data_IF_659456288934
#
_entry.id   IF_659456288934
#
_cell.length_a   1.000
_cell.length_b   1.000
_cell.length_c   1.000
_cell.angle_alpha   90.00
_cell.angle_beta   90.00
_cell.angle_gamma   90.00
#
_symmetry.space_group_name_H-M   'P 1'
#
loop_
_entity.id
_entity.type
_entity.pdbx_description
1 polymer ?
#
# COMPACT_ATOMS: atom_id res chain seq x y z
N UNK A 1 -1.63 -19.13 -3.63
CA UNK A 1 -1.21 -17.78 -3.76
C UNK A 1 -2.17 -16.92 -3.23
N UNK A 2 -2.02 -15.95 -2.44
CA UNK A 2 -2.84 -14.97 -2.08
C UNK A 2 -2.78 -13.73 -2.92
N UNK A 3 -3.77 -13.82 -3.45
CA UNK A 3 -3.45 -12.59 -4.87
C UNK A 3 -4.05 -11.62 -3.89
N UNK A 4 -3.53 -10.82 -2.66
CA UNK A 4 -3.63 -9.11 -2.61
C UNK A 4 -2.94 -8.37 -2.74
N UNK A 5 -3.51 -7.16 -2.78
CA UNK A 5 -2.91 -6.04 -3.76
C UNK A 5 -2.41 -5.24 -2.10
N UNK A 6 -1.70 -4.32 -2.02
CA UNK A 6 -1.04 -3.23 -1.18
C UNK A 6 -1.45 -1.84 -1.29
N UNK A 7 -2.44 -1.74 -1.18
CA UNK A 7 -2.66 0.01 -1.57
C UNK A 7 -2.24 1.06 -0.17
N UNK A 8 -1.43 2.07 -0.85
CA UNK A 8 -1.13 3.10 -0.12
C UNK A 8 -1.84 4.22 -0.38
N UNK A 9 -2.20 4.67 1.00
CA UNK A 9 -2.96 5.71 1.20
C UNK A 9 -2.54 7.15 0.63
N UNK A 10 -1.33 7.77 0.40
CA UNK A 10 -1.08 8.95 -0.16
C UNK A 10 -0.38 8.59 -1.34
N UNK A 11 -0.98 7.86 -2.18
CA UNK A 11 -1.05 8.16 -3.46
C UNK A 11 -1.44 6.42 -4.34
N UNK A 12 -1.73 6.73 -5.86
CA UNK A 12 -2.65 5.63 -6.32
C UNK A 12 -1.58 4.58 -6.76
N UNK A 13 -0.48 4.60 -6.61
CA UNK A 13 -0.06 3.10 -6.98
C UNK A 13 -0.32 1.87 -6.07
N UNK A 14 -0.39 1.06 -6.89
CA UNK A 14 -1.00 -0.54 -6.34
C UNK A 14 -0.03 -1.20 -6.71
N UNK A 15 0.66 -2.02 -5.81
CA UNK A 15 1.67 -3.06 -5.49
C UNK A 15 0.81 -4.40 -5.31
N UNK A 16 1.44 -5.89 -5.55
CA UNK A 16 1.17 -7.14 -5.12
C UNK A 16 1.76 -6.89 -3.01
N UNK A 17 1.28 -7.81 -2.35
CA UNK A 17 1.14 -7.32 -1.10
C UNK A 17 2.30 -7.51 -0.50
N UNK A 18 2.96 -8.88 -1.71
CA UNK A 18 4.36 -9.25 -1.13
C UNK A 18 5.07 -8.33 -1.84
N UNK A 19 4.73 -7.51 -2.79
CA UNK A 19 5.97 -6.72 -3.67
C UNK A 19 6.98 -5.50 -2.11
N UNK A 20 5.23 -5.05 -1.79
CA UNK A 20 5.39 -3.87 -1.19
C UNK A 20 5.90 -3.81 0.29
N UNK A 21 5.47 -5.26 0.73
CA UNK A 21 5.87 -6.12 1.96
C UNK A 21 7.69 -6.09 2.11
N UNK A 22 8.02 -6.36 0.30
CA UNK A 22 9.26 -6.81 0.31
C UNK A 22 10.28 -5.38 0.20
N UNK A 23 9.50 -4.31 -0.10
CA UNK A 23 10.03 -3.05 -0.34
C UNK A 23 10.69 -2.41 1.04
N UNK A 24 9.40 -2.53 1.99
CA UNK A 24 9.28 -1.98 3.18
C UNK A 24 10.04 -2.63 4.31
N UNK A 25 10.64 -4.27 4.15
CA UNK A 25 11.23 -5.04 4.77
C UNK A 25 12.95 -4.91 4.21
N UNK A 26 13.36 -4.41 3.23
CA UNK A 26 14.33 -4.27 2.44
C UNK A 26 15.13 -3.15 3.45
N UNK A 27 16.50 -3.61 4.43
CA UNK A 27 16.90 -3.21 4.90
C UNK A 27 18.20 -2.11 4.26
N UNK A 28 18.03 -2.00 3.02
CA UNK A 28 19.41 -1.75 1.96
C UNK A 28 18.83 -0.08 1.66
N UNK A 29 17.67 0.78 1.94
CA UNK A 29 17.74 1.92 2.08
C UNK A 29 16.90 2.24 3.40
N UNK A 30 17.21 3.77 3.48
CA UNK A 30 16.63 4.67 4.72
C UNK A 30 15.47 4.24 4.90
N UNK A 31 14.98 4.10 6.39
CA UNK A 31 13.72 3.65 6.77
C UNK A 31 12.65 4.90 5.78
N UNK A 32 12.83 6.27 5.46
CA UNK A 32 12.21 7.51 4.99
C UNK A 32 12.01 6.66 3.65
N UNK A 33 12.83 6.00 2.63
CA UNK A 33 12.58 5.59 1.19
C UNK A 33 11.86 4.27 1.35
N UNK A 34 12.08 3.40 2.63
CA UNK A 34 11.06 2.12 2.66
C UNK A 34 9.90 2.50 2.62
N UNK A 35 9.43 3.18 3.49
CA UNK A 35 8.35 3.95 3.54
C UNK A 35 7.67 5.00 2.80
N UNK A 36 8.43 5.03 1.60
CA UNK A 36 7.51 5.41 0.56
C UNK A 36 7.09 4.89 -0.57
N UNK A 37 6.03 5.13 -1.37
CA UNK A 37 5.80 4.84 -2.76
C UNK A 37 6.81 4.57 -3.24
N UNK A 38 7.09 2.99 -4.26
CA UNK A 38 8.80 2.72 -4.74
C UNK A 38 8.55 3.73 -6.29
N UNK A 39 7.34 3.95 -6.64
CA UNK A 39 7.03 4.77 -7.79
C UNK A 39 7.30 6.39 -7.69
N UNK A 40 6.44 6.99 -6.84
CA UNK A 40 6.37 8.39 -6.37
C UNK A 40 7.38 8.76 -5.33
N UNK A 41 7.61 7.90 -4.79
CA UNK A 41 8.29 8.23 -3.51
C UNK A 41 7.44 9.09 -2.32
N UNK A 42 6.15 9.29 -2.29
CA UNK A 42 5.16 9.42 -1.58
C UNK A 42 5.35 8.74 -0.02
N UNK A 43 5.68 9.82 0.73
CA UNK A 43 5.44 8.94 2.18
C UNK A 43 4.20 8.55 2.49
N UNK A 44 4.05 6.70 2.87
CA UNK A 44 2.49 6.66 3.40
C UNK A 44 2.96 5.50 4.72
N UNK A 45 3.09 5.55 5.49
CA UNK A 45 3.07 4.74 6.80
C UNK A 45 2.59 3.33 6.79
N UNK A 46 1.47 3.63 6.03
CA UNK A 46 0.62 2.17 6.15
C UNK A 46 0.13 1.56 4.94
N UNK A 47 -0.25 0.14 4.49
CA UNK A 47 -0.18 -0.41 3.43
C UNK A 47 -1.83 -1.32 4.04
N UNK A 48 -2.65 -0.73 3.01
CA UNK A 48 -3.91 -1.60 3.27
C UNK A 48 -4.01 -2.66 2.62
N UNK A 49 -3.89 -3.94 2.77
CA UNK A 49 -4.43 -5.21 2.27
C UNK A 49 -5.69 -5.51 1.71
N UNK A 50 -5.81 -5.65 0.27
CA UNK A 50 -6.96 -5.64 -0.31
C UNK A 50 -7.32 -6.80 -1.22
N UNK A 51 -8.25 -7.70 -1.66
CA UNK A 51 -8.61 -8.64 -3.21
C UNK A 51 -9.12 -7.27 -4.02
N UNK A 52 -9.46 -6.90 -3.88
CA UNK A 52 -10.01 -5.52 -4.78
C UNK A 52 -9.38 -4.44 -5.14
N UNK A 53 -9.27 -4.42 -6.88
CA UNK A 53 -8.26 -3.13 -7.52
C UNK A 53 -9.30 -2.22 -7.15
N UNK A 54 -8.85 -1.03 -6.75
CA UNK A 54 -9.86 0.15 -6.61
C UNK A 54 -9.44 0.95 -8.15
N UNK A 55 -10.33 0.99 -9.00
CA UNK A 55 -10.68 2.04 -10.19
C UNK A 55 -10.76 3.56 -10.09
N UNK A 56 -10.85 3.72 -8.72
CA UNK A 56 -10.58 5.60 -9.25
C UNK A 56 -10.55 5.41 -7.48
N UNK A 57 -10.68 7.15 -6.44
CA UNK A 57 -9.82 7.10 -5.58
C UNK A 57 -11.18 6.84 -4.74
N UNK A 58 -12.23 7.44 -4.71
CA UNK A 58 -13.07 6.84 -4.05
C UNK A 58 -13.49 5.48 -3.21
N UNK A 59 -13.24 4.28 -4.64
CA UNK A 59 -13.21 2.87 -4.32
C UNK A 59 -12.17 2.81 -3.61
N UNK A 60 -10.82 3.27 -3.45
CA UNK A 60 -9.80 2.93 -3.14
C UNK A 60 -9.76 3.89 -1.05
N UNK A 61 -10.53 4.65 -1.43
CA UNK A 61 -10.73 5.57 0.36
C UNK A 61 -11.52 4.60 0.80
N UNK A 62 -12.78 3.81 0.43
CA UNK A 62 -13.70 2.67 0.55
C UNK A 62 -12.91 1.92 1.32
N UNK A 63 -11.64 1.45 0.81
CA UNK A 63 -10.95 0.00 0.59
C UNK A 63 -10.12 0.48 2.30
N UNK A 64 -9.57 1.31 2.31
CA UNK A 64 -8.55 1.87 3.12
C UNK A 64 -9.72 2.27 4.52
N UNK A 65 -11.08 2.88 4.46
CA UNK A 65 -11.58 3.01 5.15
C UNK A 65 -12.00 1.62 6.44
N UNK A 66 -12.71 0.58 5.41
CA UNK A 66 -13.39 -0.88 5.97
C UNK A 66 -11.94 -1.11 6.28
N UNK A 67 -10.90 -1.25 5.82
CA UNK A 67 -9.60 -1.86 6.66
C UNK A 67 -9.53 -1.34 7.91
N UNK A 68 -9.35 0.12 8.16
CA UNK A 68 -9.50 0.42 9.56
C UNK A 68 -10.51 0.57 10.30
N UNK A 69 -11.40 0.15 9.97
CA UNK A 69 -12.78 0.13 10.69
C UNK A 69 -12.87 -1.44 11.05
N UNK A 70 -12.25 -2.19 10.71
CA UNK A 70 -12.02 -3.86 10.34
C UNK A 70 -10.63 -4.21 11.49
N UNK A 71 -9.90 -3.35 12.34
CA UNK A 71 -8.66 -3.27 13.00
C UNK A 71 -8.81 -3.16 14.25
#
# INVERSE_FOLDING_TARGET
GDKRFGILENCDHIFCLECIRKWRASSNYEHKVVKACPECRVKSDFVTPTKYWPENEQAKQEVIKTYKENL
#
